data_IF_201225772924
#
_entry.id   IF_201225772924
#
_cell.length_a   1.000
_cell.length_b   1.000
_cell.length_c   1.000
_cell.angle_alpha   90.00
_cell.angle_beta   90.00
_cell.angle_gamma   90.00
#
_symmetry.space_group_name_H-M   'P 1'
#
loop_
_entity.id
_entity.type
_entity.pdbx_description
1 polymer ?
#
# COMPACT_ATOMS: atom_id res chain seq x y z
N UNK A 1 -11.68 2.14 -46.86
CA UNK A 1 -11.81 1.04 -45.91
C UNK A 1 -11.21 0.81 -44.40
N UNK A 2 -9.34 0.65 -45.01
CA UNK A 2 -8.53 0.52 -43.71
C UNK A 2 -8.89 1.84 -42.58
N UNK A 3 -8.65 3.28 -42.70
CA UNK A 3 -8.23 3.92 -41.82
C UNK A 3 -9.96 3.94 -40.97
N UNK A 4 -10.49 3.80 -41.66
CA UNK A 4 -12.14 3.48 -40.70
C UNK A 4 -12.56 3.27 -39.77
N UNK A 5 -11.54 1.57 -40.22
CA UNK A 5 -11.70 0.71 -38.69
C UNK A 5 -10.56 0.60 -37.77
N UNK A 6 -9.41 1.24 -37.90
CA UNK A 6 -8.79 2.07 -37.05
C UNK A 6 -9.34 3.32 -36.17
N UNK A 7 -10.27 4.02 -36.56
CA UNK A 7 -11.00 5.43 -35.97
C UNK A 7 -12.04 4.28 -34.69
N UNK A 8 -12.60 4.01 -35.68
CA UNK A 8 -13.87 2.34 -34.79
C UNK A 8 -13.11 1.76 -33.73
N UNK A 9 -12.26 1.36 -33.90
CA UNK A 9 -11.65 0.72 -32.80
C UNK A 9 -10.91 1.30 -31.95
N UNK A 10 -10.22 2.51 -32.57
CA UNK A 10 -9.35 3.66 -31.26
C UNK A 10 -10.76 4.26 -30.82
N UNK A 11 -11.65 4.43 -31.09
CA UNK A 11 -13.08 5.05 -30.37
C UNK A 11 -13.59 4.03 -29.34
N UNK A 12 -13.81 2.96 -29.67
CA UNK A 12 -14.66 1.61 -28.59
C UNK A 12 -13.43 1.55 -27.63
N UNK A 13 -12.32 1.63 -28.05
CA UNK A 13 -10.84 1.47 -26.69
C UNK A 13 -11.19 2.84 -25.76
N UNK A 14 -11.40 3.90 -26.27
CA UNK A 14 -11.46 5.19 -26.03
C UNK A 14 -12.49 5.20 -24.77
N UNK A 15 -13.53 4.59 -25.13
CA UNK A 15 -14.68 4.41 -24.58
C UNK A 15 -14.87 3.42 -23.46
N UNK A 16 -14.14 2.55 -23.51
CA UNK A 16 -14.19 1.05 -22.59
C UNK A 16 -13.28 2.09 -22.13
N UNK A 17 -11.77 2.61 -22.00
CA UNK A 17 -10.82 3.10 -21.09
C UNK A 17 -11.79 4.39 -20.27
N UNK A 18 -12.51 4.51 -21.11
CA UNK A 18 -13.52 6.35 -20.22
C UNK A 18 -14.10 5.78 -19.17
N UNK A 19 -15.00 4.20 -19.49
CA UNK A 19 -16.05 3.84 -18.75
C UNK A 19 -15.01 2.90 -17.58
N UNK A 20 -14.37 2.51 -17.57
CA UNK A 20 -13.29 1.83 -16.45
C UNK A 20 -12.05 2.80 -16.14
N UNK A 21 -12.25 4.63 -15.75
CA UNK A 21 -11.28 5.42 -15.83
C UNK A 21 -10.99 5.33 -14.64
N UNK A 22 -11.80 4.76 -13.35
CA UNK A 22 -10.99 4.63 -11.95
C UNK A 22 -10.59 3.33 -11.58
N UNK A 23 -10.59 2.22 -12.63
CA UNK A 23 -10.11 1.24 -12.06
C UNK A 23 -8.61 0.95 -13.11
N UNK A 24 -8.41 2.14 -13.99
CA UNK A 24 -7.39 2.07 -14.79
C UNK A 24 -6.18 2.50 -13.99
N UNK A 25 -6.92 4.03 -13.08
CA UNK A 25 -5.76 4.88 -12.17
C UNK A 25 -5.60 4.16 -11.22
N UNK A 26 -6.08 3.39 -10.56
CA UNK A 26 -5.78 2.48 -9.34
C UNK A 26 -4.54 1.86 -10.05
N UNK A 27 -4.85 0.82 -10.87
CA UNK A 27 -3.80 -0.08 -11.66
C UNK A 27 -2.59 0.31 -11.82
N UNK A 28 -2.65 2.14 -12.49
CA UNK A 28 -1.68 2.34 -12.79
C UNK A 28 -1.01 3.53 -11.47
N UNK A 29 -2.02 3.16 -10.28
CA UNK A 29 -1.13 3.71 -9.24
C UNK A 29 -0.55 3.00 -8.61
N UNK A 30 -0.40 1.71 -8.56
CA UNK A 30 -0.22 0.30 -8.38
C UNK A 30 1.46 -0.20 -8.96
N UNK A 31 1.20 0.03 -10.05
CA UNK A 31 2.29 0.10 -11.07
C UNK A 31 3.27 1.10 -10.97
N UNK A 32 3.02 1.91 -10.57
CA UNK A 32 3.84 3.30 -10.54
C UNK A 32 4.61 3.18 -8.63
N UNK A 33 3.68 2.28 -8.02
CA UNK A 33 4.17 2.41 -6.93
C UNK A 33 5.38 1.59 -6.72
N UNK A 34 4.97 0.49 -7.28
CA UNK A 34 5.87 -1.39 -7.68
C UNK A 34 7.39 -0.85 -8.17
N UNK A 35 7.25 0.03 -9.76
CA UNK A 35 8.57 0.24 -10.47
C UNK A 35 9.19 1.68 -9.47
N UNK A 36 8.87 2.17 -8.62
CA UNK A 36 9.30 3.09 -7.27
C UNK A 36 9.78 2.22 -6.44
N UNK A 37 9.58 1.41 -5.81
CA UNK A 37 10.33 0.58 -5.27
C UNK A 37 11.40 -0.05 -6.01
N UNK A 38 11.53 -0.58 -6.72
CA UNK A 38 12.65 -0.83 -7.53
C UNK A 38 13.62 0.12 -8.02
N UNK A 39 13.21 1.07 -8.64
CA UNK A 39 14.11 2.35 -8.35
C UNK A 39 14.74 2.34 -7.14
N UNK A 40 13.98 3.19 -5.94
CA UNK A 40 14.15 3.16 -4.77
C UNK A 40 15.26 1.92 -4.07
N UNK A 41 14.66 0.60 -4.36
CA UNK A 41 15.92 -0.10 -3.58
C UNK A 41 17.30 -0.06 -4.54
N UNK A 42 17.10 -0.22 -5.91
CA UNK A 42 18.52 -0.13 -6.69
C UNK A 42 19.00 1.34 -6.17
N UNK A 43 18.51 2.19 -6.33
CA UNK A 43 19.21 3.41 -5.75
C UNK A 43 20.17 3.19 -4.69
N UNK A 44 19.35 3.18 -3.47
CA UNK A 44 19.35 3.87 -1.91
C UNK A 44 19.33 2.61 -0.76
N UNK A 45 18.38 1.65 -1.02
CA UNK A 45 18.77 0.97 0.04
C UNK A 45 19.81 -0.21 -0.22
N UNK A 46 21.09 -0.27 1.11
CA UNK A 46 22.04 -1.29 1.06
C UNK A 46 22.03 -1.42 3.01
N UNK A 47 21.84 -2.71 3.02
CA UNK A 47 21.97 -3.26 4.33
C UNK A 47 22.97 -2.67 5.26
N UNK A 48 23.20 -1.91 6.38
CA UNK A 48 24.48 -1.50 6.94
C UNK A 48 24.97 -2.61 8.14
N UNK A 49 24.81 -3.72 7.68
CA UNK A 49 25.20 -5.12 8.48
C UNK A 49 25.95 -4.69 9.96
N UNK A 50 24.81 -3.76 10.50
CA UNK A 50 25.69 -3.80 11.87
C UNK A 50 24.49 -4.56 13.20
N UNK A 51 25.02 -5.07 13.82
CA UNK A 51 24.17 -5.79 14.54
C UNK A 51 23.44 -4.53 16.03
N UNK A 52 22.11 -5.35 15.65
CA UNK A 52 21.40 -4.22 16.35
C UNK A 52 20.58 -3.14 15.52
N UNK A 53 21.27 -3.02 14.86
CA UNK A 53 20.75 -1.55 13.28
C UNK A 53 19.79 -2.05 12.62
N UNK A 54 20.21 -3.98 11.80
CA UNK A 54 19.58 -4.42 10.41
C UNK A 54 18.36 -3.91 10.58
N UNK A 55 17.72 -4.33 11.46
CA UNK A 55 15.98 -4.61 11.39
C UNK A 55 15.42 -2.80 11.54
N UNK A 56 16.08 -2.33 12.43
CA UNK A 56 15.61 -0.94 12.52
C UNK A 56 15.41 -0.23 10.80
N UNK A 57 17.02 -0.54 10.77
CA UNK A 57 17.10 0.46 9.16
C UNK A 57 15.75 -0.12 7.87
N UNK A 58 16.06 -1.62 8.16
CA UNK A 58 15.25 -2.29 6.95
C UNK A 58 13.57 -1.71 7.15
N UNK A 59 13.42 -1.69 8.55
CA UNK A 59 11.55 -1.57 8.54
C UNK A 59 11.81 -0.41 8.31
N UNK A 60 12.38 0.98 8.73
CA UNK A 60 12.19 2.36 8.07
C UNK A 60 12.05 2.64 6.76
N UNK A 61 13.23 1.49 6.00
CA UNK A 61 12.89 1.77 4.50
C UNK A 61 11.65 1.27 3.85
N UNK A 62 10.91 0.41 4.85
CA UNK A 62 9.28 -0.17 4.18
C UNK A 62 8.88 0.97 4.38
N UNK A 63 8.52 1.52 5.74
CA UNK A 63 7.83 1.54 6.58
C UNK A 63 7.40 3.43 6.26
N UNK A 64 8.42 4.19 5.80
CA UNK A 64 8.71 5.71 5.79
C UNK A 64 7.77 6.26 3.86
N UNK A 65 8.53 5.24 2.95
CA UNK A 65 7.33 5.38 2.22
C UNK A 65 6.15 5.17 1.97
N UNK A 66 5.97 4.35 2.45
CA UNK A 66 4.50 3.60 2.53
C UNK A 66 3.53 5.01 3.29
N UNK A 67 4.64 5.17 4.31
CA UNK A 67 3.79 6.65 5.09
C UNK A 67 3.46 8.00 4.09
N UNK A 68 4.28 8.36 3.27
CA UNK A 68 4.57 9.22 2.74
C UNK A 68 3.54 8.59 1.49
N UNK A 69 3.44 7.73 0.82
CA UNK A 69 2.44 7.05 -0.04
C UNK A 69 1.44 7.77 0.51
N UNK A 70 0.71 7.22 1.45
CA UNK A 70 -0.33 7.23 2.38
C UNK A 70 -0.60 8.76 2.10
N UNK A 71 -0.11 9.49 2.76
CA UNK A 71 -0.23 10.85 3.00
C UNK A 71 -0.64 11.63 1.41
N UNK A 72 0.28 11.46 0.56
CA UNK A 72 0.23 11.84 -0.83
C UNK A 72 -1.13 11.32 -1.54
N UNK A 73 -1.74 10.34 -0.80
CA UNK A 73 -2.68 9.52 -1.68
C UNK A 73 -3.72 10.31 -0.90
N UNK A 74 -4.15 10.70 0.44
CA UNK A 74 -4.52 11.49 0.87
C UNK A 74 -5.25 12.96 0.54
N UNK A 75 -3.62 13.94 0.72
CA UNK A 75 -3.39 14.88 -0.21
C UNK A 75 -4.24 14.95 -1.54
N UNK A 76 -4.10 14.33 -2.57
CA UNK A 76 -4.49 14.34 -4.07
C UNK A 76 -6.27 13.80 -3.87
N UNK A 77 -6.63 13.52 -2.60
CA UNK A 77 -8.19 12.98 -3.01
C UNK A 77 -8.95 14.61 -2.58
N UNK A 78 -9.82 15.20 -4.00
CA UNK A 78 -10.98 16.10 -3.49
C UNK A 78 -11.85 16.03 -2.65
N UNK A 79 -12.22 14.24 -2.32
CA UNK A 79 -13.15 14.62 -1.03
C UNK A 79 -12.51 14.75 0.45
N UNK A 80 -11.41 14.30 0.55
CA UNK A 80 -10.84 14.53 1.59
C UNK A 80 -10.92 15.70 2.31
N UNK A 81 -10.52 17.08 1.06
CA UNK A 81 -10.31 18.20 1.22
C UNK A 81 -11.68 19.14 1.73
N UNK A 82 -13.25 18.54 0.53
CA UNK A 82 -14.01 18.91 1.02
C UNK A 82 -14.49 18.49 2.25
N UNK A 83 -14.21 17.56 3.06
CA UNK A 83 -14.57 17.23 4.55
C UNK A 83 -13.88 17.70 5.50
N UNK A 84 -12.60 18.22 5.17
CA UNK A 84 -12.05 18.94 5.94
C UNK A 84 -12.44 20.57 6.18
N UNK A 85 -12.43 21.15 4.54
CA UNK A 85 -12.69 22.49 4.02
C UNK A 85 -14.32 22.89 5.56
N UNK A 86 -14.37 23.79 6.09
CA UNK A 86 -15.64 23.81 6.96
C UNK A 86 -15.59 23.17 8.71
N UNK A 87 -14.79 22.27 8.39
CA UNK A 87 -14.91 21.94 10.41
C UNK A 87 -14.71 22.79 11.22
N UNK A 88 -13.46 24.16 10.80
CA UNK A 88 -13.30 25.00 12.02
C UNK A 88 -14.13 26.21 12.17
N UNK A 89 -14.63 26.42 11.00
CA UNK A 89 -15.61 27.69 11.04
C UNK A 89 -16.56 27.68 12.17
N UNK A 90 -16.99 26.31 12.45
CA UNK A 90 -17.89 25.60 13.34
C UNK A 90 -17.81 26.12 14.83
N UNK A 91 -16.31 26.57 15.62
CA UNK A 91 -16.08 26.64 16.56
C UNK A 91 -15.85 28.07 17.11
N UNK A 92 -16.18 29.35 16.07
CA UNK A 92 -16.23 30.40 16.30
C UNK A 92 -17.07 31.47 16.45
N UNK A 93 -18.23 31.07 16.18
CA UNK A 93 -19.48 31.10 16.10
C UNK A 93 -20.79 31.21 17.11
N UNK A 94 -20.39 31.50 18.23
CA UNK A 94 -21.65 31.76 19.34
C UNK A 94 -22.36 32.67 18.35
N UNK A 95 -23.57 32.15 17.53
CA UNK A 95 -24.78 32.75 17.58
C UNK A 95 -25.34 31.68 16.06
N UNK A 96 -26.41 31.20 16.37
CA UNK A 96 -27.71 30.80 15.84
C UNK A 96 -27.70 30.36 13.72
N UNK A 97 -28.10 29.00 13.99
CA UNK A 97 -28.54 28.51 13.08
C UNK A 97 -28.05 28.42 11.67
N UNK A 98 -27.53 26.87 11.01
CA UNK A 98 -27.58 26.15 10.10
C UNK A 98 -27.09 24.90 10.16
N UNK A 99 -26.88 24.36 11.46
CA UNK A 99 -27.01 22.95 11.71
C UNK A 99 -27.82 22.25 12.75
N UNK A 100 -29.32 22.54 12.46
CA UNK A 100 -30.15 22.22 13.41
C UNK A 100 -30.83 21.31 12.16
N UNK A 101 -30.17 19.88 12.28
CA UNK A 101 -30.99 18.80 11.81
C UNK A 101 -31.08 17.70 13.83
N UNK A 102 -32.13 17.47 14.19
CA UNK A 102 -31.84 16.65 15.15
C UNK A 102 -31.23 15.64 14.98
N UNK A 103 -30.40 14.91 15.86
CA UNK A 103 -29.63 13.84 15.23
C UNK A 103 -27.99 13.96 16.14
N UNK A 104 -27.69 14.46 17.01
CA UNK A 104 -26.40 14.78 17.78
C UNK A 104 -26.01 13.20 17.69
N UNK A 105 -26.43 12.09 17.45
CA UNK A 105 -25.28 10.76 17.44
C UNK A 105 -24.76 10.65 15.47
N UNK A 106 -25.20 11.50 14.70
CA UNK A 106 -25.02 10.96 13.54
C UNK A 106 -23.83 11.96 12.63
N UNK A 107 -23.30 13.00 13.37
CA UNK A 107 -22.38 13.75 12.58
C UNK A 107 -20.93 13.30 12.93
N UNK A 108 -20.95 13.00 13.72
CA UNK A 108 -19.29 12.00 13.77
C UNK A 108 -19.34 10.93 13.19
N UNK A 109 -20.68 9.88 13.24
CA UNK A 109 -20.76 8.66 11.82
C UNK A 109 -20.63 9.06 10.52
N UNK A 110 -20.89 9.99 10.53
CA UNK A 110 -21.02 10.41 8.69
C UNK A 110 -20.04 11.14 8.46
N UNK A 111 -18.53 12.02 9.49
CA UNK A 111 -17.26 12.57 9.36
C UNK A 111 -16.29 10.55 8.79
N UNK A 112 -16.80 9.74 10.33
CA UNK A 112 -16.14 8.36 10.00
C UNK A 112 -16.51 8.09 8.59
N UNK A 113 -17.79 7.34 8.42
CA UNK A 113 -17.84 6.63 7.04
C UNK A 113 -17.28 7.14 5.95
N UNK A 114 -17.16 8.65 5.92
CA UNK A 114 -16.55 9.49 4.46
C UNK A 114 -15.08 9.01 4.79
N UNK A 115 -14.41 9.14 5.66
CA UNK A 115 -12.91 8.89 5.85
C UNK A 115 -12.76 7.05 5.67
N UNK A 116 -13.67 6.57 6.68
CA UNK A 116 -13.27 5.36 6.00
C UNK A 116 -13.54 4.96 4.30
N UNK A 117 -14.19 5.34 3.86
CA UNK A 117 -14.77 5.12 2.51
C UNK A 117 -13.48 6.12 1.86
N UNK A 118 -13.11 7.06 1.91
CA UNK A 118 -12.07 7.48 1.07
C UNK A 118 -10.42 6.81 1.44
N UNK A 119 -10.18 6.24 2.62
CA UNK A 119 -9.41 5.36 2.72
C UNK A 119 -9.10 4.42 2.05
N UNK A 120 -9.94 3.37 1.42
CA UNK A 120 -9.97 2.40 0.59
C UNK A 120 -9.19 2.50 -0.81
N UNK A 121 -9.51 3.56 -1.33
CA UNK A 121 -8.48 4.07 -2.33
C UNK A 121 -6.90 4.37 -2.24
N UNK A 122 -6.88 5.12 -0.90
CA UNK A 122 -5.53 5.69 -0.50
C UNK A 122 -4.88 4.71 -0.06
N UNK A 123 -4.50 3.28 0.07
CA UNK A 123 -4.35 2.39 0.86
C UNK A 123 -3.62 1.28 -0.39
N UNK A 124 -4.16 1.87 -1.57
CA UNK A 124 -3.87 1.02 -2.46
C UNK A 124 -2.24 1.25 -2.51
N UNK A 125 -1.46 1.93 -2.98
CA UNK A 125 -0.35 2.72 -3.05
C UNK A 125 0.49 2.25 -1.72
N UNK A 126 0.19 2.21 -0.62
CA UNK A 126 1.22 1.51 0.76
C UNK A 126 1.14 0.30 0.74
N UNK A 127 -0.26 -0.15 0.15
CA UNK A 127 0.32 -1.76 0.52
C UNK A 127 0.70 -2.39 -1.02
N UNK A 128 0.62 -1.59 -2.08
CA UNK A 128 1.22 -2.43 -3.42
C UNK A 128 2.89 -2.16 -2.85
N UNK A 129 3.17 -1.03 -2.33
CA UNK A 129 4.80 -0.99 -2.04
C UNK A 129 5.23 -1.96 -0.82
N UNK A 130 4.35 -2.36 0.11
CA UNK A 130 5.12 -2.96 1.36
C UNK A 130 5.12 -4.56 0.65
N UNK A 131 3.56 -5.16 -0.51
CA UNK A 131 3.85 -6.31 -0.90
C UNK A 131 5.24 -6.16 -1.85
N UNK A 132 5.41 -4.64 -2.73
CA UNK A 132 6.56 -5.55 -3.70
C UNK A 132 8.02 -5.72 -2.55
N UNK A 133 8.08 -4.95 -2.05
CA UNK A 133 9.41 -5.07 -0.85
C UNK A 133 9.73 -6.21 -0.42
N UNK A 134 8.30 -7.01 0.08
CA UNK A 134 8.37 -8.74 0.85
C UNK A 134 8.58 -9.71 -0.42
N UNK A 135 7.79 -9.11 -1.32
CA UNK A 135 8.13 -9.87 -2.70
C UNK A 135 9.57 -10.46 -3.36
N UNK A 136 10.63 -8.66 -3.01
CA UNK A 136 11.54 -8.92 -3.07
C UNK A 136 12.78 -9.70 -2.19
N UNK A 137 12.21 -9.30 -1.25
CA UNK A 137 12.59 -10.32 -0.11
C UNK A 137 14.41 -9.10 0.81
N UNK A 138 14.44 -8.11 0.07
CA UNK A 138 15.41 -7.76 0.27
C UNK A 138 15.76 -6.98 2.00
N UNK A 139 14.92 -6.60 1.71
CA UNK A 139 14.47 -5.32 3.36
C UNK A 139 14.17 -6.63 4.49
N UNK A 140 13.59 -7.70 4.35
CA UNK A 140 13.27 -8.98 5.42
C UNK A 140 14.70 -9.63 5.75
N UNK A 141 14.93 -10.16 4.89
CA UNK A 141 16.81 -10.64 4.52
C UNK A 141 17.42 -9.60 5.80
N UNK A 142 17.50 -8.71 5.00
CA UNK A 142 18.59 -7.60 6.45
C UNK A 142 18.23 -7.17 7.78
N UNK A 143 16.79 -7.50 7.77
CA UNK A 143 15.89 -7.02 8.81
C UNK A 143 16.46 -8.22 10.14
N UNK A 144 15.72 -9.83 9.24
CA UNK A 144 16.14 -11.10 10.17
C UNK A 144 17.29 -11.65 10.26
N UNK A 145 18.16 -11.45 9.21
CA UNK A 145 19.95 -11.84 9.41
C UNK A 145 20.27 -12.20 10.23
N UNK A 146 20.33 -11.23 11.31
CA UNK A 146 20.51 -11.05 13.37
C UNK A 146 19.95 -12.09 14.07
N UNK A 147 18.70 -12.35 13.29
CA UNK A 147 17.67 -13.33 14.53
C UNK A 147 17.23 -14.55 13.79
N UNK A 148 17.84 -14.94 12.69
CA UNK A 148 17.79 -16.15 11.94
C UNK A 148 17.98 -17.71 12.86
N UNK A 149 16.62 -18.33 13.00
CA UNK A 149 17.26 -19.69 14.16
C UNK A 149 18.72 -20.40 12.88
N UNK A 150 19.71 -20.62 13.72
CA UNK A 150 20.42 -21.66 13.13
C UNK A 150 20.54 -22.70 13.72
N UNK A 151 19.75 -23.61 14.54
CA UNK A 151 19.66 -24.82 14.72
C UNK A 151 19.60 -25.72 13.90
N UNK A 152 18.77 -25.59 12.71
CA UNK A 152 18.96 -26.62 11.91
C UNK A 152 20.37 -26.46 11.03
N UNK A 153 21.06 -25.90 11.19
CA UNK A 153 22.65 -25.49 9.69
C UNK A 153 23.71 -26.33 10.63
N UNK A 154 23.63 -26.60 12.32
CA UNK A 154 24.84 -27.49 12.67
C UNK A 154 26.08 -26.67 13.24
N UNK A 155 25.46 -25.07 12.76
CA UNK A 155 26.66 -24.19 12.78
C UNK A 155 27.48 -24.20 14.04
N UNK A 156 28.94 -24.06 14.38
CA UNK A 156 29.27 -23.62 15.42
C UNK A 156 29.31 -22.26 16.10
N UNK A 157 29.49 -22.61 17.55
CA UNK A 157 29.04 -21.50 18.11
C UNK A 157 29.54 -20.51 18.15
N UNK A 158 31.37 -20.06 17.46
CA UNK A 158 31.19 -19.09 16.66
C UNK A 158 30.89 -18.26 16.02
N UNK A 159 30.06 -19.18 14.71
CA UNK A 159 30.08 -18.45 13.89
C UNK A 159 27.77 -18.74 14.08
N UNK A 160 27.44 -18.61 15.44
CA UNK A 160 26.11 -18.41 16.05
C UNK A 160 25.89 -16.95 16.37
N UNK A 161 27.39 -16.41 15.94
CA UNK A 161 27.20 -14.82 17.12
C UNK A 161 26.29 -14.04 16.23
N UNK A 162 25.86 -12.92 16.77
CA UNK A 162 24.52 -11.88 16.19
C UNK A 162 25.48 -11.08 15.54
N UNK A 163 27.02 -10.79 15.45
CA UNK A 163 27.58 -10.00 14.70
C UNK A 163 28.29 -10.77 13.15
N UNK A 164 28.60 -12.06 13.26
CA UNK A 164 28.17 -12.84 12.52
C UNK A 164 27.43 -12.64 11.28
N UNK A 165 25.78 -13.08 11.97
CA UNK A 165 24.74 -13.42 11.62
C UNK A 165 24.05 -11.99 10.30
N UNK A 166 24.54 -11.07 11.50
CA UNK A 166 24.53 -9.40 10.63
C UNK A 166 24.72 -9.23 9.45
N UNK A 167 26.58 -9.45 9.05
CA UNK A 167 26.76 -9.78 7.89
C UNK A 167 26.55 -10.66 6.57
N UNK A 168 25.97 -11.22 7.04
CA UNK A 168 25.34 -12.36 5.93
C UNK A 168 25.02 -11.46 4.88
N UNK A 169 23.45 -10.38 4.93
CA UNK A 169 23.19 -9.96 3.72
C UNK A 169 24.26 -9.16 3.13
N UNK A 170 25.18 -8.54 3.70
CA UNK A 170 26.57 -7.65 2.59
C UNK A 170 27.84 -8.17 2.25
N UNK A 171 28.24 -9.36 2.90
CA UNK A 171 29.83 -9.76 3.28
C UNK A 171 29.93 -10.74 1.67
N UNK A 172 30.80 -9.99 0.76
CA UNK A 172 31.16 -10.56 0.07
C UNK A 172 31.87 -12.09 0.39
N UNK A 173 31.81 -13.47 0.03
CA UNK A 173 32.23 -14.72 0.43
C UNK A 173 33.70 -15.04 1.15
N UNK A 174 34.05 -13.90 0.38
CA UNK A 174 35.77 -14.21 1.00
C UNK A 174 36.11 -13.92 2.48
N UNK A 175 35.63 -13.01 3.04
CA UNK A 175 35.35 -12.91 5.09
C UNK A 175 35.15 -13.55 5.86
N UNK A 176 33.89 -14.83 5.38
CA UNK A 176 33.34 -15.56 6.22
C UNK A 176 33.67 -16.72 6.51
N UNK A 177 33.90 -17.14 7.85
CA UNK A 177 34.18 -18.61 7.91
C UNK A 177 33.76 -19.52 7.01
N UNK A 178 34.22 -20.46 6.83
CA UNK A 178 33.65 -21.66 5.47
C UNK A 178 32.25 -22.59 5.94
N UNK A 179 32.09 -22.67 7.71
CA UNK A 179 31.55 -23.25 8.08
C UNK A 179 30.18 -22.00 7.43
N UNK A 180 30.09 -20.85 7.84
CA UNK A 180 29.33 -20.23 7.48
C UNK A 180 28.52 -19.84 6.13
N UNK A 181 29.95 -20.09 5.19
CA UNK A 181 29.89 -19.61 3.68
C UNK A 181 29.00 -20.48 3.19
N UNK A 182 29.18 -21.81 3.20
CA UNK A 182 28.58 -23.41 2.72
C UNK A 182 26.99 -23.06 3.06
N UNK A 183 26.85 -22.53 4.29
CA UNK A 183 25.46 -22.44 4.90
C UNK A 183 24.78 -21.14 4.72
N UNK A 184 25.38 -19.99 3.77
CA UNK A 184 24.55 -18.73 3.77
C UNK A 184 23.66 -18.43 2.72
N UNK A 185 23.72 -18.98 1.76
CA UNK A 185 22.78 -19.36 0.57
C UNK A 185 21.23 -20.01 0.75
N UNK A 186 21.51 -20.97 1.69
CA UNK A 186 20.45 -21.77 2.21
C UNK A 186 19.61 -21.02 3.36
N UNK A 187 20.56 -20.58 4.23
CA UNK A 187 19.97 -19.29 4.88
C UNK A 187 19.16 -17.75 4.39
N UNK A 188 20.07 -17.53 3.16
CA UNK A 188 19.20 -16.17 2.57
C UNK A 188 18.07 -16.82 2.20
N UNK A 189 18.16 -17.67 1.05
CA UNK A 189 16.87 -18.74 0.28
C UNK A 189 16.04 -18.94 1.15
N UNK A 190 15.93 -18.95 2.72
CA UNK A 190 15.31 -19.35 3.81
C UNK A 190 14.47 -18.48 3.72
N UNK A 191 14.89 -16.99 4.52
CA UNK A 191 14.65 -15.88 5.00
C UNK A 191 13.57 -15.07 3.44
N UNK A 192 14.21 -15.36 2.31
CA UNK A 192 13.47 -14.57 1.14
C UNK A 192 12.39 -15.54 0.91
N UNK A 193 12.42 -17.06 1.09
CA UNK A 193 10.73 -17.45 1.63
C UNK A 193 10.19 -16.63 2.00
N UNK A 194 10.42 -17.03 3.48
CA UNK A 194 9.65 -16.75 4.09
C UNK A 194 9.07 -14.91 3.71
N UNK A 195 9.82 -14.18 3.61
CA UNK A 195 9.15 -12.59 2.87
C UNK A 195 8.48 -13.09 1.72
N UNK A 196 8.58 -13.94 0.85
CA UNK A 196 7.54 -13.88 -0.39
C UNK A 196 6.74 -14.59 0.77
N UNK A 197 6.48 -15.46 1.22
CA UNK A 197 4.95 -15.73 1.79
C UNK A 197 4.65 -14.81 2.65
N UNK A 198 5.09 -14.00 3.09
CA UNK A 198 4.94 -12.61 3.93
C UNK A 198 4.01 -11.42 2.92
N UNK A 199 4.79 -11.41 1.71
CA UNK A 199 4.36 -10.82 0.52
C UNK A 199 3.03 -10.99 0.34
N UNK A 200 2.78 -12.42 -0.47
CA UNK A 200 1.66 -12.71 -0.65
C UNK A 200 0.28 -13.30 0.02
N UNK A 201 0.92 -13.26 1.56
CA UNK A 201 -0.53 -13.12 2.21
C UNK A 201 -0.60 -11.45 2.72
N UNK A 202 -0.20 -10.76 2.59
CA UNK A 202 -0.50 -9.40 2.33
C UNK A 202 -1.33 -9.19 1.51
N UNK A 203 -1.08 -9.43 0.01
CA UNK A 203 -1.87 -9.40 -0.92
C UNK A 203 -3.24 -9.53 -0.90
N UNK A 204 -2.98 -11.50 -0.33
CA UNK A 204 -4.51 -11.88 -0.44
C UNK A 204 -5.67 -11.30 0.83
N UNK A 205 -4.91 -11.30 2.11
CA UNK A 205 -5.69 -10.45 2.85
C UNK A 205 -6.01 -9.08 2.70
N UNK A 206 -5.13 -8.30 1.73
CA UNK A 206 -5.65 -7.07 1.74
C UNK A 206 -6.82 -6.82 0.04
N UNK A 207 -7.01 -7.90 -0.50
CA UNK A 207 -7.61 -8.62 -1.61
C UNK A 207 -8.70 -8.57 -0.67
N UNK A 208 -8.57 -9.80 -0.03
CA UNK A 208 -10.00 -10.29 0.70
C UNK A 208 -10.67 -9.34 1.58
N UNK A 209 -9.99 -8.76 2.71
CA UNK A 209 -10.87 -7.59 3.06
C UNK A 209 -11.46 -6.43 2.24
N UNK A 210 -10.90 -6.00 0.99
CA UNK A 210 -11.38 -4.59 0.55
C UNK A 210 -12.35 -5.77 -0.23
N UNK A 211 -13.01 -6.90 -0.65
CA UNK A 211 -13.79 -7.46 -0.89
C UNK A 211 -15.01 -7.21 -0.07
N UNK A 212 -14.95 -8.14 0.68
CA UNK A 212 -15.68 -8.16 2.04
C UNK A 212 -16.31 -6.60 2.77
N UNK A 213 -15.20 -5.71 2.76
CA UNK A 213 -15.78 -4.37 2.64
C UNK A 213 -16.73 -3.71 1.48
N UNK A 214 -16.76 -4.31 -0.18
CA UNK A 214 -16.95 -3.48 -0.57
C UNK A 214 -18.98 -4.39 -0.69
N UNK A 215 -18.49 -5.56 -0.40
CA UNK A 215 -19.68 -6.53 -0.39
C UNK A 215 -20.63 -6.12 1.11
N UNK A 216 -19.91 -5.67 2.08
CA UNK A 216 -20.88 -5.23 3.10
C UNK A 216 -21.55 -3.49 3.01
N UNK A 217 -20.73 -2.83 2.29
CA UNK A 217 -20.85 -1.60 1.98
C UNK A 217 -21.77 -1.31 1.10
N UNK A 218 -22.53 -2.42 0.43
CA UNK A 218 -23.10 -3.24 -0.72
C UNK A 218 -24.50 -3.32 0.06
N UNK A 219 -24.35 -3.69 0.98
CA UNK A 219 -25.66 -4.72 2.06
C UNK A 219 -26.11 -3.61 2.83
N UNK A 220 -25.18 -3.01 3.27
CA UNK A 220 -25.96 -1.60 3.99
C UNK A 220 -26.64 -0.64 3.29
N UNK A 221 -26.06 -0.32 2.17
CA UNK A 221 -27.40 0.64 1.43
C UNK A 221 -28.07 0.73 1.69
N UNK A 222 -28.87 1.96 1.55
CA UNK A 222 -30.20 2.03 1.73
C UNK A 222 -30.46 2.49 0.90
N UNK A 223 -29.91 2.39 -0.80
CA UNK A 223 -30.60 2.93 -2.08
C UNK A 223 -30.53 2.07 -2.93
N UNK A 224 -31.36 1.67 -3.73
CA UNK A 224 -31.06 0.43 -4.79
C UNK A 224 -30.21 1.02 -5.97
N UNK A 225 -29.77 -0.23 -6.53
CA UNK A 225 -28.64 -0.33 -7.52
C UNK A 225 -28.84 1.11 -8.55
N UNK A 226 -30.05 0.73 -8.99
CA UNK A 226 -30.95 1.96 -10.42
C UNK A 226 -30.50 3.14 -10.17
N UNK A 227 -30.91 3.54 -8.41
CA UNK A 227 -31.44 5.08 -8.08
C UNK A 227 -29.73 5.91 -7.36
N UNK A 228 -28.69 4.50 -7.20
CA UNK A 228 -27.46 4.78 -7.26
C UNK A 228 -26.52 5.50 -8.09
N UNK A 229 -26.82 4.56 -9.50
CA UNK A 229 -26.26 4.62 -10.52
C UNK A 229 -26.85 6.66 -10.81
N UNK A 230 -28.48 6.95 -10.98
CA UNK A 230 -28.65 7.97 -11.02
C UNK A 230 -28.21 9.13 -10.54
N UNK A 231 -27.90 8.68 -9.31
CA UNK A 231 -27.63 9.73 -8.72
C UNK A 231 -25.78 10.70 -8.70
N UNK A 232 -24.85 9.38 -9.33
CA UNK A 232 -23.36 9.41 -9.57
C UNK A 232 -24.22 10.30 -11.02
N UNK A 233 -24.18 10.05 -11.75
CA UNK A 233 -24.77 10.35 -13.04
C UNK A 233 -25.40 12.05 -13.12
N UNK A 234 -26.09 12.33 -12.02
CA UNK A 234 -26.82 13.82 -11.62
C UNK A 234 -25.34 14.50 -10.98
N UNK A 235 -24.74 14.21 -10.46
CA UNK A 235 -23.42 14.56 -9.40
C UNK A 235 -22.38 14.91 -10.71
N UNK A 236 -22.34 13.83 -11.59
CA UNK A 236 -21.04 14.55 -12.68
C UNK A 236 -21.26 15.57 -13.52
N UNK A 237 -22.93 15.29 -13.71
CA UNK A 237 -23.17 16.33 -14.51
C UNK A 237 -23.23 17.60 -13.79
N UNK A 238 -23.46 17.72 -12.66
CA UNK A 238 -23.49 19.05 -11.71
C UNK A 238 -21.85 19.53 -11.77
N UNK A 239 -20.88 18.69 -11.71
CA UNK A 239 -19.39 19.61 -12.04
C UNK A 239 -19.25 20.11 -13.13
N UNK A 240 -19.95 19.38 -14.49
CA UNK A 240 -19.74 19.89 -15.91
C UNK A 240 -20.30 21.43 -15.82
N UNK A 241 -21.48 22.20 -15.31
CA UNK A 241 -22.22 22.69 -15.09
C UNK A 241 -21.77 24.10 -14.79
N UNK A 242 -21.08 23.75 -13.54
CA UNK A 242 -20.70 24.23 -11.92
C UNK A 242 -18.86 24.86 -11.99
#
# INVERSE_FOLDING_TARGET
VEKTSVTAMFSELVRYMSGHSATLQRLLVALLAAAAQQIFQALSFRCPCLPGRNSAYAAVSIGVPALLLLLASWASGPRVWKLVTGCCVSRATTYRSRCEHPGTRTHRSSCTHVVVSVSGRALVAPISWIAVALLNGSYYVCAESERVDTSPYALPPAARTREMLAQLPCVANASLPPALLHVRNDILRHLSTESQLLGWTVLGSAGLLGMLFMCFAHWVSPVSYHQLRFWRSYIDNSYLLF
#
